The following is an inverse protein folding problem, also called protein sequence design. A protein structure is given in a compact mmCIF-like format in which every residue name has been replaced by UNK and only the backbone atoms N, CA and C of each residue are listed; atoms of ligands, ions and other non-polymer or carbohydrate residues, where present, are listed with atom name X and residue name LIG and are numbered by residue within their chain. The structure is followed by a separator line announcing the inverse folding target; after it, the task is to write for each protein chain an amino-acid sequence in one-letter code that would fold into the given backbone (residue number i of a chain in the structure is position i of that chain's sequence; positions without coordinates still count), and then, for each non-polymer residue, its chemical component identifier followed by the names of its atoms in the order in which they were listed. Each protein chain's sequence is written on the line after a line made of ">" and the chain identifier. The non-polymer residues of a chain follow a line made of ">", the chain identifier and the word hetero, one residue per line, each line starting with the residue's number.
data_IF_246792199424
#
_entry.id   IF_246792199424
#
_cell.length_a   1.000
_cell.length_b   1.000
_cell.length_c   1.000
_cell.angle_alpha   90.00
_cell.angle_beta   90.00
_cell.angle_gamma   90.00
#
_symmetry.space_group_name_H-M   'P 1'
#
loop_
_entity.id
_entity.type
_entity.pdbx_description
1 polymer ?
#
# COMPACT_ATOMS: atom_id res chain seq x y z
N UNK A 1 -7.09 -35.73 -22.81
CA UNK A 1 -7.39 -33.95 -23.07
C UNK A 1 -6.27 -32.69 -23.04
N UNK A 2 -5.41 -33.64 -22.33
CA UNK A 2 -4.46 -32.15 -21.86
C UNK A 2 -3.17 -31.98 -23.25
N UNK A 3 -3.10 -32.75 -23.94
CA UNK A 3 -1.52 -32.55 -24.76
C UNK A 3 -2.28 -31.40 -26.01
N UNK A 4 -3.70 -30.85 -26.13
CA UNK A 4 -4.14 -30.21 -27.20
C UNK A 4 -3.57 -28.39 -27.14
N UNK A 5 -4.25 -28.54 -25.28
CA UNK A 5 -3.95 -27.37 -24.99
C UNK A 5 -2.65 -26.56 -24.94
N UNK A 6 -1.42 -27.94 -24.84
CA UNK A 6 -0.25 -27.29 -24.21
C UNK A 6 0.64 -27.27 -25.80
N UNK A 7 -0.06 -27.61 -26.75
CA UNK A 7 0.53 -27.12 -27.92
C UNK A 7 0.19 -26.23 -28.48
N UNK A 8 -1.16 -25.54 -28.38
CA UNK A 8 -2.12 -24.25 -28.43
C UNK A 8 -0.85 -23.09 -27.74
N UNK A 9 -1.23 -23.38 -26.47
CA UNK A 9 0.01 -22.41 -25.40
C UNK A 9 1.61 -22.27 -25.74
N UNK A 10 1.81 -23.61 -26.79
CA UNK A 10 3.61 -23.27 -27.33
C UNK A 10 3.04 -22.67 -28.61
N UNK A 11 2.34 -22.49 -28.94
CA UNK A 11 2.52 -21.74 -30.22
C UNK A 11 1.80 -20.18 -30.07
N UNK A 12 1.37 -20.11 -29.01
CA UNK A 12 0.99 -18.21 -28.79
C UNK A 12 1.96 -18.17 -28.92
N UNK A 13 2.96 -18.95 -27.51
CA UNK A 13 4.20 -18.13 -26.93
C UNK A 13 5.28 -17.47 -27.77
N UNK A 14 5.25 -18.38 -29.12
CA UNK A 14 5.79 -17.91 -30.15
C UNK A 14 6.13 -16.36 -30.97
N UNK A 15 4.86 -16.03 -30.63
CA UNK A 15 4.64 -14.45 -30.70
C UNK A 15 4.71 -13.49 -29.63
N UNK A 16 4.95 -13.96 -28.65
CA UNK A 16 4.83 -13.06 -27.46
C UNK A 16 6.72 -12.82 -27.30
N UNK A 17 7.10 -11.39 -27.06
CA UNK A 17 8.54 -11.18 -26.70
C UNK A 17 8.87 -11.55 -25.24
N UNK A 18 9.74 -12.89 -24.56
CA UNK A 18 10.28 -12.71 -23.74
C UNK A 18 10.87 -11.62 -23.26
N UNK A 19 11.54 -10.63 -23.61
CA UNK A 19 12.19 -9.61 -23.20
C UNK A 19 11.57 -8.35 -22.61
N UNK A 20 10.18 -8.30 -22.50
CA UNK A 20 9.85 -7.39 -21.24
C UNK A 20 9.37 -7.84 -19.98
N UNK A 21 10.00 -7.45 -19.12
CA UNK A 21 10.22 -8.21 -17.61
C UNK A 21 8.59 -8.51 -17.17
N UNK A 22 7.73 -7.59 -17.44
CA UNK A 22 6.17 -7.32 -16.82
C UNK A 22 5.46 -8.26 -17.68
N UNK A 23 5.53 -8.47 -18.74
CA UNK A 23 4.70 -9.40 -19.73
C UNK A 23 5.46 -10.96 -19.79
N UNK A 24 6.99 -11.02 -19.13
CA UNK A 24 7.32 -11.95 -18.58
C UNK A 24 6.41 -12.62 -17.65
N UNK A 25 6.52 -11.58 -16.77
CA UNK A 25 6.09 -11.99 -15.45
C UNK A 25 4.49 -12.45 -15.63
N UNK A 26 3.63 -11.49 -16.16
CA UNK A 26 2.35 -11.89 -16.17
C UNK A 26 1.89 -13.67 -17.06
N UNK A 27 2.50 -13.51 -18.53
CA UNK A 27 2.33 -14.87 -19.17
C UNK A 27 3.24 -15.86 -18.36
N UNK A 28 4.10 -16.14 -17.49
CA UNK A 28 4.70 -16.78 -16.26
C UNK A 28 3.69 -17.20 -15.35
N UNK A 29 2.92 -16.35 -14.59
CA UNK A 29 1.77 -16.80 -13.96
C UNK A 29 0.78 -17.33 -14.51
N UNK A 30 0.24 -16.65 -15.75
CA UNK A 30 -0.73 -17.69 -17.01
C UNK A 30 -0.76 -18.73 -16.70
N UNK A 31 0.47 -19.62 -17.48
CA UNK A 31 1.45 -20.65 -17.78
C UNK A 31 0.75 -21.68 -16.55
N UNK A 32 1.81 -21.29 -15.52
CA UNK A 32 1.75 -21.63 -13.72
C UNK A 32 0.00 -21.70 -13.34
N UNK A 33 -0.86 -21.02 -13.61
CA UNK A 33 -1.74 -20.97 -13.38
C UNK A 33 -2.69 -22.22 -13.94
N UNK A 34 -2.73 -22.42 -15.39
CA UNK A 34 -2.86 -23.39 -16.30
C UNK A 34 -2.41 -24.60 -16.21
N UNK A 35 -1.16 -24.76 -15.69
CA UNK A 35 -0.53 -25.97 -16.17
C UNK A 35 -0.13 -26.38 -15.28
N UNK A 36 0.36 -25.31 -13.82
CA UNK A 36 0.74 -25.73 -12.17
C UNK A 36 2.19 -26.18 -12.71
N UNK A 37 2.99 -27.04 -12.06
CA UNK A 37 4.43 -27.22 -11.93
C UNK A 37 4.73 -27.61 -13.51
N UNK A 38 3.51 -28.37 -14.67
CA UNK A 38 4.06 -29.41 -15.52
C UNK A 38 4.24 -27.78 -16.48
N UNK A 39 4.14 -26.75 -16.16
CA UNK A 39 4.32 -25.82 -17.47
C UNK A 39 5.58 -24.65 -17.57
N UNK A 40 6.62 -25.54 -16.29
CA UNK A 40 7.91 -24.63 -16.30
C UNK A 40 8.89 -24.79 -17.62
N UNK A 41 8.36 -25.98 -18.26
CA UNK A 41 9.29 -26.70 -19.10
C UNK A 41 9.19 -25.74 -20.75
N UNK A 42 7.47 -25.06 -20.73
CA UNK A 42 7.16 -24.01 -21.79
C UNK A 42 7.82 -22.90 -21.18
N UNK A 43 7.62 -22.43 -20.07
CA UNK A 43 8.01 -21.04 -19.79
C UNK A 43 9.29 -20.98 -19.76
N UNK A 44 10.11 -21.86 -19.50
CA UNK A 44 11.88 -21.83 -19.42
C UNK A 44 12.19 -21.47 -21.16
N UNK A 45 11.74 -22.65 -22.13
CA UNK A 45 12.14 -22.47 -23.68
C UNK A 45 11.25 -21.13 -23.85
N UNK A 46 10.43 -20.62 -23.77
CA UNK A 46 10.17 -19.59 -24.19
C UNK A 46 10.98 -18.47 -23.39
N UNK A 47 11.45 -18.32 -22.66
CA UNK A 47 12.36 -17.73 -21.99
C UNK A 47 13.45 -17.29 -22.51
N UNK A 48 14.10 -18.31 -22.76
CA UNK A 48 15.28 -18.97 -23.33
C UNK A 48 15.69 -18.10 -24.98
N UNK A 49 14.26 -16.98 -25.55
CA UNK A 49 14.53 -16.56 -26.64
C UNK A 49 14.86 -15.05 -26.45
N UNK A 50 14.60 -14.86 -24.98
CA UNK A 50 15.49 -13.78 -24.58
C UNK A 50 16.67 -13.47 -24.69
N UNK A 51 17.48 -12.43 -25.47
CA UNK A 51 19.06 -11.78 -25.21
C UNK A 51 19.76 -12.34 -23.77
N UNK A 52 18.83 -12.10 -22.75
CA UNK A 52 19.49 -11.73 -21.12
C UNK A 52 18.95 -13.07 -20.39
N UNK A 53 18.35 -14.09 -21.11
CA UNK A 53 17.93 -15.74 -20.30
C UNK A 53 18.92 -16.00 -19.07
N UNK A 54 18.48 -16.33 -18.34
CA UNK A 54 19.55 -17.47 -17.14
C UNK A 54 18.59 -18.12 -16.78
N UNK A 55 18.77 -19.96 -16.94
CA UNK A 55 18.07 -20.39 -16.26
C UNK A 55 18.23 -20.50 -14.74
N UNK A 56 19.10 -20.30 -14.08
CA UNK A 56 18.95 -20.20 -12.34
C UNK A 56 17.66 -19.30 -12.40
N UNK A 57 18.08 -18.01 -12.39
CA UNK A 57 17.24 -16.79 -12.41
C UNK A 57 15.83 -17.28 -12.97
N UNK A 58 15.16 -17.84 -14.02
CA UNK A 58 14.56 -17.83 -14.50
C UNK A 58 13.39 -19.13 -13.41
N UNK A 59 14.28 -20.04 -13.43
CA UNK A 59 13.52 -21.37 -12.23
C UNK A 59 13.22 -20.34 -10.73
N UNK A 60 14.35 -19.80 -10.18
CA UNK A 60 14.14 -18.82 -9.17
C UNK A 60 12.79 -17.81 -9.11
N UNK A 61 12.46 -17.11 -10.09
CA UNK A 61 11.37 -16.29 -10.55
C UNK A 61 9.85 -17.86 -10.83
N UNK A 62 10.23 -18.62 -11.22
CA UNK A 62 8.63 -19.55 -11.54
C UNK A 62 8.33 -20.12 -10.37
N UNK A 63 9.08 -20.29 -9.16
CA UNK A 63 8.89 -20.62 -7.89
C UNK A 63 8.15 -19.17 -7.22
N UNK A 64 8.66 -18.16 -7.37
CA UNK A 64 7.92 -17.28 -7.04
C UNK A 64 6.58 -16.66 -7.68
N UNK A 65 6.49 -17.28 -8.68
CA UNK A 65 5.04 -16.75 -9.27
C UNK A 65 3.90 -17.42 -8.57
N UNK A 66 2.43 -16.85 -8.75
CA UNK A 66 1.48 -16.92 -8.27
C UNK A 66 0.41 -17.49 -8.87
N UNK A 67 0.02 -18.53 -8.27
CA UNK A 67 -1.21 -19.27 -9.09
C UNK A 67 -2.66 -18.41 -8.67
N UNK A 68 -2.87 -18.15 -10.10
CA UNK A 68 -4.79 -17.39 -9.69
C UNK A 68 -4.26 -15.82 -10.01
N UNK A 69 -3.20 -15.08 -9.84
CA UNK A 69 -3.23 -13.77 -10.22
C UNK A 69 -2.82 -13.58 -11.62
N UNK A 70 -2.54 -14.28 -12.91
CA UNK A 70 -2.79 -13.77 -14.40
C UNK A 70 -3.64 -15.88 -14.45
N UNK A 71 -4.50 -15.27 -15.53
CA UNK A 71 -5.36 -16.68 -16.21
C UNK A 71 -5.06 -16.93 -17.47
N UNK A 72 -4.99 -18.18 -18.37
CA UNK A 72 -4.03 -18.44 -19.65
C UNK A 72 -4.71 -17.43 -20.86
N UNK A 73 -6.07 -16.92 -21.05
CA UNK A 73 -6.58 -15.70 -21.46
C UNK A 73 -5.32 -14.13 -21.51
N UNK A 74 -4.65 -13.88 -20.48
CA UNK A 74 -3.48 -13.00 -20.52
C UNK A 74 -2.52 -13.65 -21.92
N UNK A 75 -2.01 -14.66 -21.51
CA UNK A 75 -0.86 -14.85 -22.38
C UNK A 75 -1.38 -15.00 -24.09
N UNK A 76 -3.10 -15.41 -24.59
CA UNK A 76 -3.44 -15.23 -25.55
C UNK A 76 -4.25 -13.59 -25.69
N UNK A 77 -4.23 -12.54 -24.92
CA UNK A 77 -4.09 -11.53 -24.95
C UNK A 77 -3.14 -10.70 -26.05
N UNK A 78 -1.49 -11.06 -25.06
CA UNK A 78 -0.67 -10.78 -25.73
C UNK A 78 -0.34 -11.47 -27.06
N UNK A 79 -0.46 -12.23 -27.48
CA UNK A 79 0.32 -13.11 -28.25
C UNK A 79 -0.72 -12.39 -29.24
N UNK A 80 -2.01 -11.94 -29.46
CA UNK A 80 -2.90 -11.68 -30.30
C UNK A 80 -2.01 -9.93 -30.60
N UNK A 81 -2.05 -8.97 -29.46
CA UNK A 81 -1.08 -7.82 -29.60
C UNK A 81 0.06 -7.88 -30.59
N UNK A 82 0.60 -9.16 -30.41
CA UNK A 82 2.04 -9.59 -31.42
C UNK A 82 1.21 -10.21 -32.88
N UNK A 83 -0.07 -10.41 -33.49
CA UNK A 83 -0.30 -10.57 -34.75
C UNK A 83 -0.41 -12.14 -34.49
N UNK A 84 -1.16 -13.01 -33.36
CA UNK A 84 -1.35 -14.12 -33.33
C UNK A 84 -2.70 -14.27 -34.04
N UNK A 85 -3.32 -15.03 -34.69
CA UNK A 85 -4.17 -15.36 -34.93
C UNK A 85 -4.78 -17.30 -34.74
N UNK A 86 -6.40 -17.66 -34.46
CA UNK A 86 -6.70 -18.96 -34.45
C UNK A 86 -6.34 -19.71 -35.54
N UNK A 87 -6.29 -18.88 -36.67
CA UNK A 87 -6.62 -19.35 -38.10
C UNK A 87 -6.03 -20.64 -38.50
N UNK A 88 -5.11 -21.45 -38.16
CA UNK A 88 -3.90 -22.57 -37.88
C UNK A 88 -4.03 -23.13 -36.74
N UNK A 89 -5.06 -22.86 -35.75
CA UNK A 89 -4.69 -23.71 -34.14
C UNK A 89 -5.98 -24.46 -34.57
N UNK A 90 -5.99 -25.74 -33.50
CA UNK A 90 -7.32 -26.00 -32.78
C UNK A 90 -7.77 -25.22 -32.13
N UNK A 91 -9.11 -25.41 -31.90
CA UNK A 91 -9.69 -24.34 -31.35
C UNK A 91 -9.67 -24.36 -30.15
N UNK A 92 -9.34 -22.95 -29.25
CA UNK A 92 -9.57 -23.15 -28.02
C UNK A 92 -10.57 -23.95 -27.25
N UNK A 93 -10.42 -24.78 -26.28
CA UNK A 93 -12.00 -25.77 -25.70
C UNK A 93 -12.47 -24.44 -25.56
N UNK A 94 -13.40 -23.57 -25.70
CA UNK A 94 -14.41 -22.98 -25.79
C UNK A 94 -15.25 -23.75 -24.18
N UNK A 95 -14.99 -23.45 -22.96
CA UNK A 95 -15.34 -23.47 -21.58
C UNK A 95 -16.78 -23.99 -21.81
N UNK A 96 -18.05 -25.01 -22.20
CA UNK A 96 -18.78 -25.49 -21.61
C UNK A 96 -19.69 -24.63 -20.60
N UNK A 97 -20.65 -23.94 -20.91
CA UNK A 97 -21.54 -23.44 -19.46
C UNK A 97 -21.21 -24.02 -18.37
N UNK A 98 -21.07 -25.17 -17.96
CA UNK A 98 -20.90 -25.62 -16.94
C UNK A 98 -19.48 -25.44 -16.62
N UNK A 99 -18.56 -25.77 -17.24
CA UNK A 99 -17.21 -25.27 -17.05
C UNK A 99 -17.28 -23.89 -16.62
N UNK A 100 -17.59 -23.00 -16.97
CA UNK A 100 -17.50 -21.58 -17.03
C UNK A 100 -18.16 -20.93 -15.41
N UNK A 101 -19.42 -22.29 -15.24
CA UNK A 101 -19.83 -21.81 -13.73
C UNK A 101 -18.61 -22.28 -13.15
N UNK A 102 -18.48 -23.53 -13.25
CA UNK A 102 -17.73 -23.94 -11.93
C UNK A 102 -16.30 -23.52 -11.91
N UNK A 103 -15.72 -22.86 -12.38
CA UNK A 103 -14.84 -22.06 -12.73
C UNK A 103 -14.61 -20.35 -12.02
N UNK A 104 -16.07 -19.90 -11.97
CA UNK A 104 -16.52 -18.79 -11.66
C UNK A 104 -17.09 -19.30 -9.81
N UNK A 105 -17.67 -20.08 -9.83
CA UNK A 105 -17.97 -20.68 -8.59
C UNK A 105 -16.57 -20.82 -7.56
N UNK A 106 -15.74 -21.73 -8.20
CA UNK A 106 -14.19 -21.60 -7.61
C UNK A 106 -13.50 -20.49 -7.42
N UNK A 107 -13.60 -19.63 -8.29
CA UNK A 107 -13.09 -17.84 -8.30
C UNK A 107 -13.94 -17.55 -6.73
N UNK A 108 -15.61 -17.37 -6.83
CA UNK A 108 -15.98 -16.85 -5.72
C UNK A 108 -15.75 -18.16 -4.54
N UNK A 109 -15.84 -19.05 -4.34
CA UNK A 109 -15.36 -19.46 -3.17
C UNK A 109 -14.06 -19.27 -2.76
N UNK A 110 -13.13 -19.31 -3.63
CA UNK A 110 -11.51 -18.64 -3.23
C UNK A 110 -11.67 -17.77 -2.64
N UNK A 111 -12.59 -16.37 -2.92
CA UNK A 111 -12.46 -14.77 -2.89
C UNK A 111 -12.81 -14.75 -1.81
N UNK A 112 -14.38 -15.64 -1.16
CA UNK A 112 -14.60 -15.43 -0.29
C UNK A 112 -13.70 -16.07 1.30
N UNK A 113 -13.13 -17.29 0.61
CA UNK A 113 -12.33 -17.72 1.77
C UNK A 113 -11.18 -16.70 2.04
N UNK A 114 -10.47 -16.36 0.99
CA UNK A 114 -9.51 -15.26 1.29
C UNK A 114 -10.50 -14.08 2.05
N UNK A 115 -11.04 -13.85 2.04
CA UNK A 115 -11.81 -12.94 2.36
C UNK A 115 -12.21 -12.74 4.12
N UNK A 116 -12.91 -13.78 4.22
CA UNK A 116 -12.41 -15.04 5.49
C UNK A 116 -11.29 -14.53 6.66
N UNK A 117 -10.53 -15.40 5.59
CA UNK A 117 -8.92 -15.24 6.53
C UNK A 117 -8.13 -13.95 6.62
N UNK A 118 -8.55 -12.86 6.12
CA UNK A 118 -8.53 -11.94 5.94
C UNK A 118 -8.98 -11.05 7.10
N UNK A 119 -10.42 -10.92 7.17
CA UNK A 119 -10.95 -10.80 8.37
C UNK A 119 -10.67 -11.32 9.45
N UNK A 120 -10.26 -12.55 9.90
CA UNK A 120 -9.56 -13.62 10.86
C UNK A 120 -8.33 -13.07 11.42
N UNK A 121 -7.64 -12.57 10.60
CA UNK A 121 -6.19 -11.84 10.66
C UNK A 121 -6.33 -10.77 11.04
N UNK A 122 -7.13 -9.83 10.48
CA UNK A 122 -7.37 -8.28 11.38
C UNK A 122 -7.78 -8.62 12.09
N UNK A 123 -9.18 -8.59 12.95
CA UNK A 123 -9.56 -9.38 14.16
C UNK A 123 -8.12 -10.11 15.30
N UNK A 124 -7.80 -10.53 14.79
CA UNK A 124 -6.56 -11.14 15.72
C UNK A 124 -5.56 -9.89 15.43
N UNK A 125 -5.51 -9.28 14.73
CA UNK A 125 -4.51 -7.76 15.03
C UNK A 125 -4.92 -6.61 15.71
N UNK A 126 -6.37 -6.90 15.43
CA UNK A 126 -6.96 -5.73 16.46
C UNK A 126 -6.82 -5.56 17.87
N UNK A 127 -7.01 -7.10 18.24
CA UNK A 127 -7.09 -7.60 19.39
C UNK A 127 -5.63 -7.43 20.37
N UNK A 128 -4.45 -7.83 19.32
CA UNK A 128 -2.93 -8.06 19.58
C UNK A 128 -2.58 -5.64 19.92
N UNK A 129 -3.18 -5.13 18.74
CA UNK A 129 -3.03 -3.40 19.03
C UNK A 129 -3.51 -3.55 19.86
N UNK A 130 -4.77 -3.73 20.78
CA UNK A 130 -5.59 -2.57 21.50
C UNK A 130 -4.80 -3.63 22.92
N UNK A 131 -4.71 -4.70 23.06
CA UNK A 131 -3.44 -5.09 24.23
C UNK A 131 -2.28 -4.09 24.49
N UNK A 132 -1.88 -4.09 23.62
CA UNK A 132 -0.03 -3.69 23.28
C UNK A 132 -0.58 -1.82 24.03
N UNK A 133 -1.75 -1.59 23.41
CA UNK A 133 -1.91 0.10 23.51
C UNK A 133 -2.78 0.38 24.95
N UNK A 134 -3.33 -0.52 25.98
CA UNK A 134 -3.80 -0.10 26.79
C UNK A 134 -2.74 -0.87 27.83
N UNK A 135 -1.58 -1.17 27.66
CA UNK A 135 -0.48 -1.80 28.68
C UNK A 135 0.74 -0.50 28.13
N UNK A 136 0.90 -0.14 27.52
CA UNK A 136 1.50 1.04 27.08
C UNK A 136 1.41 2.39 28.28
N UNK A 137 2.70 3.18 28.75
CA UNK A 137 2.50 4.29 29.28
C UNK A 137 2.16 5.65 28.86
N UNK A 138 1.80 6.27 30.01
CA UNK A 138 1.84 7.97 29.45
C UNK A 138 3.26 8.39 28.88
N UNK A 139 4.09 9.52 28.07
CA UNK A 139 4.71 9.97 27.74
C UNK A 139 4.06 11.22 27.93
N UNK A 140 5.11 12.51 28.27
CA UNK A 140 5.18 13.99 27.98
C UNK A 140 5.79 13.87 26.64
N UNK A 141 6.13 15.26 26.82
CA UNK A 141 7.08 15.90 25.06
C UNK A 141 8.31 15.91 25.51
N UNK A 142 9.21 14.84 26.63
CA UNK A 142 10.38 14.55 26.20
C UNK A 142 11.08 13.31 25.76
N UNK A 143 10.03 12.55 25.14
CA UNK A 143 10.53 11.58 24.12
C UNK A 143 11.43 11.65 22.84
N UNK A 144 12.43 11.76 22.63
CA UNK A 144 14.09 12.49 21.95
C UNK A 144 13.12 12.62 20.86
N UNK A 145 12.65 11.49 20.16
CA UNK A 145 11.96 11.77 18.78
C UNK A 145 11.28 13.57 18.63
N UNK A 146 10.13 13.32 19.82
CA UNK A 146 9.38 14.61 19.60
C UNK A 146 10.09 15.84 19.87
N UNK A 147 11.35 15.55 20.65
CA UNK A 147 12.18 16.97 21.05
C UNK A 147 13.22 17.09 19.94
N UNK A 148 13.60 15.82 19.09
CA UNK A 148 14.41 16.45 17.64
C UNK A 148 13.56 16.90 16.65
N UNK A 149 12.07 16.62 16.51
CA UNK A 149 11.45 17.24 15.52
C UNK A 149 10.66 18.03 15.73
N UNK A 150 10.48 19.02 17.26
CA UNK A 150 10.18 19.94 17.89
C UNK A 150 8.22 20.30 18.15
N UNK A 151 8.09 18.75 17.88
CA UNK A 151 6.50 18.06 17.87
C UNK A 151 5.84 18.08 19.48
N UNK A 152 4.99 17.97 19.96
CA UNK A 152 4.12 17.69 20.97
C UNK A 152 3.55 16.35 20.75
N UNK A 153 3.37 15.57 21.76
CA UNK A 153 2.46 14.62 22.34
C UNK A 153 0.99 14.89 22.26
N UNK A 154 0.39 14.20 21.06
CA UNK A 154 -1.25 14.42 20.81
C UNK A 154 -1.68 12.98 20.76
N UNK A 155 -1.82 12.29 22.07
CA UNK A 155 -2.29 11.11 22.15
C UNK A 155 -2.05 10.11 21.89
N UNK A 156 -0.42 10.26 21.85
CA UNK A 156 0.92 9.32 22.11
C UNK A 156 0.80 8.29 23.40
N UNK A 157 1.62 7.15 23.23
CA UNK A 157 2.12 6.41 24.23
C UNK A 157 3.37 6.25 24.15
N UNK A 158 3.90 5.50 24.90
CA UNK A 158 5.12 4.95 25.55
C UNK A 158 5.07 3.09 25.65
N UNK A 159 5.85 2.58 24.68
CA UNK A 159 5.73 1.00 24.60
C UNK A 159 7.43 1.03 25.86
N UNK A 160 7.07 0.12 26.81
CA UNK A 160 8.27 -0.27 27.69
C UNK A 160 8.12 -2.07 27.56
N UNK A 161 8.88 -2.38 26.72
CA UNK A 161 8.94 -4.45 26.79
C UNK A 161 9.40 -5.01 25.64
N UNK A 162 9.71 -6.17 25.35
CA UNK A 162 10.45 -6.64 24.76
C UNK A 162 10.45 -7.28 22.99
N UNK A 163 9.43 -6.72 22.54
CA UNK A 163 8.60 -6.31 21.44
C UNK A 163 9.63 -6.07 20.77
N UNK A 164 10.07 -6.86 19.52
CA UNK A 164 10.98 -6.22 18.32
C UNK A 164 9.88 -6.67 17.12
N UNK A 165 9.95 -5.80 16.08
CA UNK A 165 9.61 -5.84 14.81
C UNK A 165 10.34 -5.04 13.43
N UNK A 166 10.62 -6.43 12.39
CA UNK A 166 11.48 -6.32 11.81
C UNK A 166 13.07 -5.62 12.13
N UNK A 167 13.58 -6.59 12.92
CA UNK A 167 14.66 -6.32 13.87
C UNK A 167 14.74 -5.40 14.38
N UNK A 168 13.99 -4.42 14.56
CA UNK A 168 13.58 -3.24 15.52
C UNK A 168 12.92 -2.86 16.56
N UNK A 169 13.78 -3.35 17.79
CA UNK A 169 13.54 -3.27 19.31
C UNK A 169 12.37 -1.92 19.58
N UNK A 170 11.43 -2.17 19.68
CA UNK A 170 10.16 -1.38 20.03
C UNK A 170 10.10 -0.68 21.95
N UNK A 171 11.20 -1.69 22.51
CA UNK A 171 11.73 -0.55 23.75
C UNK A 171 11.54 0.96 23.58
N UNK A 172 11.01 1.38 24.53
CA UNK A 172 11.09 2.81 25.00
C UNK A 172 10.44 3.99 23.38
N UNK A 173 9.86 3.20 22.33
CA UNK A 173 9.37 3.59 21.69
C UNK A 173 7.94 4.15 21.57
N UNK A 174 7.87 5.50 20.99
CA UNK A 174 6.89 6.03 20.97
C UNK A 174 5.43 5.07 20.55
N UNK A 175 4.10 4.58 20.61
CA UNK A 175 3.08 4.59 20.16
C UNK A 175 2.28 5.53 19.63
N UNK A 176 1.25 5.01 18.24
CA UNK A 176 0.44 6.12 17.22
C UNK A 176 -0.78 4.43 17.31
N UNK A 177 -1.89 5.18 18.03
CA UNK A 177 -2.46 4.13 17.32
C UNK A 177 -3.50 4.47 16.00
N UNK A 178 -3.37 3.41 15.22
CA UNK A 178 -4.39 3.19 14.40
C UNK A 178 -5.85 2.60 14.48
N UNK A 179 -6.82 4.28 14.32
CA UNK A 179 -7.90 4.00 14.82
C UNK A 179 -9.29 4.38 13.83
N UNK A 180 -10.20 3.50 14.06
CA UNK A 180 -11.50 3.53 12.96
C UNK A 180 -12.31 4.62 13.50
N UNK A 181 -13.62 5.05 12.74
CA UNK A 181 -14.29 6.19 13.36
C UNK A 181 -15.12 6.52 14.47
N UNK A 182 -14.62 5.11 15.14
CA UNK A 182 -15.36 4.89 16.22
C UNK A 182 -14.32 4.67 17.35
N UNK A 183 -13.51 4.74 16.53
CA UNK A 183 -12.00 5.08 17.64
C UNK A 183 -11.83 3.50 18.05
N UNK A 184 -12.19 2.26 17.96
CA UNK A 184 -11.37 1.13 17.78
C UNK A 184 -10.54 0.95 17.06
N UNK A 185 -9.31 0.20 18.01
CA UNK A 185 -7.86 0.04 17.69
C UNK A 185 -7.50 -0.69 16.88
N UNK A 186 -7.39 -0.49 15.43
CA UNK A 186 -6.81 -1.75 14.32
C UNK A 186 -5.03 -2.12 14.16
N UNK A 187 -4.36 -1.14 14.61
CA UNK A 187 -3.40 -0.90 14.40
C UNK A 187 -2.18 -0.46 15.08
N UNK A 188 -0.75 -0.27 15.54
CA UNK A 188 -0.21 0.24 16.07
C UNK A 188 1.08 0.82 15.11
N UNK A 189 1.34 1.74 15.03
CA UNK A 189 3.04 2.51 14.44
C UNK A 189 3.83 2.57 16.03
N UNK A 190 4.94 2.30 15.75
CA UNK A 190 6.25 2.71 16.87
C UNK A 190 6.97 3.38 16.45
N UNK A 191 7.47 4.24 16.62
CA UNK A 191 8.73 5.33 16.50
C UNK A 191 9.42 4.64 18.04
N UNK A 192 10.82 4.59 17.47
CA UNK A 192 12.15 4.44 18.33
C UNK A 192 12.70 5.54 18.95
N UNK A 193 13.19 5.63 19.22
CA UNK A 193 14.25 6.82 19.92
C UNK A 193 14.80 7.78 19.06
N UNK A 194 15.06 6.86 18.10
CA UNK A 194 15.98 7.08 16.76
C UNK A 194 15.29 7.77 15.56
N UNK A 195 14.01 7.42 15.78
CA UNK A 195 12.73 7.89 14.78
C UNK A 195 13.02 7.23 13.69
N UNK A 196 13.16 5.71 14.12
CA UNK A 196 13.14 4.69 13.32
C UNK A 196 11.63 3.94 13.63
N UNK A 197 10.54 3.90 12.19
CA UNK A 197 8.83 3.82 12.22
C UNK A 197 9.00 2.00 11.52
N UNK A 198 8.17 1.49 12.86
CA UNK A 198 7.93 0.18 12.30
C UNK A 198 5.93 0.42 12.45
N UNK A 199 5.09 -0.59 11.85
CA UNK A 199 3.61 -0.91 12.25
C UNK A 199 3.94 -2.44 12.61
N UNK A 200 2.70 -2.28 13.44
CA UNK A 200 2.32 -3.82 14.11
C UNK A 200 2.25 -4.70 12.69
N UNK A 201 2.85 -5.84 12.65
CA UNK A 201 2.70 -6.67 11.45
C UNK A 201 1.76 -7.26 11.39
N UNK A 202 1.10 -7.47 10.42
CA UNK A 202 -0.88 -7.82 10.37
C UNK A 202 -2.06 -7.39 10.83
N UNK A 203 -1.74 -6.09 10.99
CA UNK A 203 -2.54 -4.94 11.30
C UNK A 203 -3.27 -4.23 10.13
N UNK A 204 -4.60 -3.46 10.31
CA UNK A 204 -4.93 -3.21 9.01
C UNK A 204 -5.03 -1.66 9.11
N UNK A 205 -4.10 -1.36 8.34
CA UNK A 205 -4.12 0.18 7.78
C UNK A 205 -5.23 0.44 7.21
N UNK A 206 -5.35 0.35 6.13
CA UNK A 206 -6.00 0.45 4.88
C UNK A 206 -7.47 1.20 5.63
N UNK A 207 -7.68 2.46 5.58
CA UNK A 207 -8.81 3.09 6.07
C UNK A 207 -8.75 3.69 7.64
N UNK A 208 -7.38 3.14 7.83
CA UNK A 208 -7.53 3.98 9.52
C UNK A 208 -6.69 4.18 9.59
N UNK A 209 -6.42 5.43 11.13
CA UNK A 209 -5.93 6.83 11.21
C UNK A 209 -5.91 7.25 12.80
N UNK A 210 -4.56 8.31 12.84
CA UNK A 210 -4.58 8.87 13.95
C UNK A 210 -5.32 9.92 13.68
N UNK A 211 -5.76 10.46 15.14
CA UNK A 211 -6.70 11.71 15.42
C UNK A 211 -5.99 12.40 16.11
N UNK A 212 -5.37 13.88 15.79
CA UNK A 212 -5.25 14.86 16.58
C UNK A 212 -6.38 16.01 16.73
N UNK A 213 -6.94 15.81 17.85
CA UNK A 213 -8.23 16.64 18.22
C UNK A 213 -8.05 17.94 18.01
N UNK A 214 -8.84 18.81 17.62
CA UNK A 214 -9.13 20.38 17.60
C UNK A 214 -10.07 20.81 16.81
N UNK A 215 -9.93 22.05 16.35
CA UNK A 215 -11.24 22.81 15.88
C UNK A 215 -11.64 21.62 14.72
N UNK A 216 -13.05 21.90 14.03
CA UNK A 216 -13.33 21.00 13.05
C UNK A 216 -14.40 21.85 11.61
N UNK A 217 -14.15 23.37 11.93
CA UNK A 217 -14.22 23.96 10.70
C UNK A 217 -13.13 23.65 9.67
N UNK A 218 -12.25 23.43 9.93
CA UNK A 218 -11.14 23.11 9.28
C UNK A 218 -10.84 22.04 9.69
N UNK A 219 -10.53 20.64 9.11
CA UNK A 219 -9.52 19.60 9.15
C UNK A 219 -8.54 19.50 8.01
N UNK A 220 -7.53 19.01 9.00
CA UNK A 220 -6.74 19.05 7.70
C UNK A 220 -5.97 17.75 7.65
N UNK A 221 -5.94 16.89 6.81
CA UNK A 221 -5.03 15.44 6.81
C UNK A 221 -4.01 15.11 6.21
N UNK A 222 -3.10 14.49 6.73
CA UNK A 222 -1.79 14.29 6.37
C UNK A 222 -0.88 13.25 6.23
N UNK A 223 0.23 12.68 5.74
CA UNK A 223 0.52 11.33 6.14
C UNK A 223 1.12 10.98 7.38
N UNK A 224 2.48 11.46 7.99
CA UNK A 224 2.90 11.59 8.82
C UNK A 224 2.55 12.18 10.05
N UNK A 225 2.97 11.50 11.57
CA UNK A 225 2.72 12.29 12.50
C UNK A 225 3.30 13.44 13.01
N UNK A 226 4.72 13.88 12.53
CA UNK A 226 5.37 14.86 12.85
C UNK A 226 4.84 16.28 12.17
N UNK A 227 4.55 16.16 10.68
CA UNK A 227 3.92 16.60 9.98
C UNK A 227 2.27 17.39 10.67
N UNK A 228 1.28 16.19 11.32
CA UNK A 228 0.13 16.68 11.68
C UNK A 228 0.42 17.10 12.98
N UNK A 229 1.04 16.90 13.72
CA UNK A 229 1.38 17.95 14.86
C UNK A 229 2.58 19.36 14.40
N UNK A 230 3.11 19.58 13.80
CA UNK A 230 3.31 20.77 13.14
C UNK A 230 2.04 21.48 12.48
N UNK A 231 1.33 20.52 11.92
CA UNK A 231 0.22 21.76 11.56
C UNK A 231 -0.70 22.01 12.60
N UNK A 232 -0.99 21.51 13.53
CA UNK A 232 -1.78 21.55 14.73
C UNK A 232 -1.42 22.47 15.49
N UNK A 233 -0.16 22.16 15.92
CA UNK A 233 0.30 23.29 16.29
C UNK A 233 0.75 24.57 15.78
N UNK A 234 0.38 24.66 14.76
CA UNK A 234 0.44 25.92 14.20
C UNK A 234 -1.22 26.22 14.45
N UNK A 235 -2.22 25.55 13.81
CA UNK A 235 -3.50 25.53 13.48
C UNK A 235 -4.57 25.77 14.47
N UNK A 236 -4.21 24.66 15.86
CA UNK A 236 -5.14 24.46 16.18
C UNK A 236 -6.53 23.77 15.61
N UNK A 237 -6.37 23.20 14.43
CA UNK A 237 -7.19 22.70 14.03
C UNK A 237 -7.34 21.02 13.97
N UNK A 238 -8.22 20.26 13.50
CA UNK A 238 -8.17 19.18 14.05
C UNK A 238 -7.39 18.24 13.11
N UNK A 239 -6.47 17.53 13.09
CA UNK A 239 -5.67 16.81 12.07
C UNK A 239 -5.47 15.00 12.15
N UNK A 240 -5.79 14.75 10.80
CA UNK A 240 -5.78 13.43 10.73
C UNK A 240 -4.77 13.05 9.84
N UNK A 241 -3.99 11.43 10.32
CA UNK A 241 -2.55 10.76 10.23
C UNK A 241 -3.38 10.02 9.19
N UNK A 242 -2.76 10.08 8.07
CA UNK A 242 -3.35 8.95 7.39
C UNK A 242 -2.08 7.62 7.03
N UNK A 243 -1.07 7.84 8.02
CA UNK A 243 0.35 7.36 7.42
C UNK A 243 0.74 6.82 6.36
N UNK A 244 0.62 6.50 5.28
CA UNK A 244 1.05 6.53 4.27
C UNK A 244 -0.03 6.75 2.44
N UNK A 245 0.77 7.60 1.44
CA UNK A 245 -0.07 7.98 0.62
C UNK A 245 -0.90 7.63 -0.04
N UNK A 246 -1.09 5.73 0.20
CA UNK A 246 -2.45 5.27 -0.47
C UNK A 246 -3.39 5.16 0.55
N UNK A 247 -2.92 5.21 1.60
CA UNK A 247 -4.30 5.55 2.42
C UNK A 247 -5.05 6.32 2.88
N UNK A 248 -4.50 7.76 1.68
CA UNK A 248 -5.45 9.27 2.16
C UNK A 248 -6.45 9.39 1.58
N UNK A 249 -6.41 8.90 0.52
CA UNK A 249 -8.10 8.40 -0.32
C UNK A 249 -8.87 7.86 1.08
N UNK A 250 -8.42 6.46 1.18
CA UNK A 250 -9.76 6.07 1.83
C UNK A 250 -9.77 6.91 3.35
N UNK A 251 -8.87 7.02 4.01
CA UNK A 251 -9.38 7.99 5.19
C UNK A 251 -9.75 9.52 4.97
N UNK A 252 -9.72 10.29 4.14
CA UNK A 252 -10.23 11.72 3.11
C UNK A 252 -11.98 11.10 3.04
N UNK A 253 -11.74 10.20 2.58
CA UNK A 253 -13.43 9.84 1.97
C UNK A 253 -14.48 9.08 3.41
N UNK A 254 -13.50 8.59 4.52
CA UNK A 254 -14.83 8.50 5.70
C UNK A 254 -14.60 9.81 6.60
N UNK A 255 -13.67 10.75 6.81
CA UNK A 255 -13.45 11.78 7.22
C UNK A 255 -14.48 12.87 6.45
N UNK A 256 -14.48 12.75 5.04
CA UNK A 256 -16.13 13.71 4.15
C UNK A 256 -17.37 13.19 4.68
N UNK A 257 -17.23 11.95 4.93
CA UNK A 257 -18.91 11.30 5.18
C UNK A 257 -18.82 11.71 6.87
N UNK A 258 -18.15 11.87 7.65
CA UNK A 258 -18.64 12.06 8.86
C UNK A 258 -18.31 13.61 9.00
N UNK A 259 -17.66 14.40 8.28
CA UNK A 259 -18.00 15.87 8.53
C UNK A 259 -18.29 16.73 7.06
N UNK A 260 -19.19 16.22 7.00
CA UNK A 260 -19.69 16.94 5.43
C UNK A 260 -19.37 18.61 4.97
N UNK A 261 -19.83 18.81 6.58
CA UNK A 261 -19.49 20.91 5.89
C UNK A 261 -18.60 21.50 6.30
N UNK A 262 -17.52 20.45 7.01
CA UNK A 262 -15.77 21.14 7.13
C UNK A 262 -15.01 21.55 5.93
N UNK A 263 -14.05 22.09 6.34
CA UNK A 263 -13.27 22.59 4.65
C UNK A 263 -12.37 21.24 5.10
N UNK A 264 -12.27 20.27 4.11
CA UNK A 264 -11.12 19.13 4.06
C UNK A 264 -10.26 19.55 2.95
N UNK A 265 -8.85 19.65 3.93
CA UNK A 265 -7.42 20.23 3.73
C UNK A 265 -6.45 18.82 3.59
N UNK A 266 -6.19 18.74 2.52
CA UNK A 266 -5.42 17.53 2.33
C UNK A 266 -4.21 17.98 2.13
N UNK A 267 -2.95 17.73 3.31
CA UNK A 267 -1.62 18.52 3.41
C UNK A 267 -0.75 16.98 3.00
N UNK A 268 -0.15 17.82 1.79
CA UNK A 268 0.74 16.17 1.53
C UNK A 268 2.29 16.97 1.22
N UNK A 269 2.88 16.03 1.91
CA UNK A 269 5.11 16.20 1.40
C UNK A 269 5.32 16.40 0.04
N UNK A 270 6.05 17.30 -0.20
CA UNK A 270 6.78 17.87 -1.12
C UNK A 270 8.16 17.19 -1.81
N UNK A 271 8.17 15.90 -2.17
CA UNK A 271 9.37 14.95 -2.48
C UNK A 271 9.88 15.85 -3.75
N UNK A 272 9.98 17.15 -3.64
CA UNK A 272 10.29 17.61 -5.14
C UNK A 272 11.73 17.33 -6.11
N UNK A 273 12.68 16.66 -5.14
CA UNK A 273 13.80 15.61 -5.58
C UNK A 273 13.28 14.52 -6.63
N UNK A 274 12.22 13.77 -6.24
CA UNK A 274 11.87 12.54 -7.03
C UNK A 274 11.04 12.94 -8.76
N UNK A 275 11.57 12.08 -9.82
CA UNK A 275 11.06 11.93 -10.66
C UNK A 275 9.53 11.77 -10.21
N UNK A 276 8.91 10.36 -9.11
CA UNK A 276 7.43 10.73 -9.45
C UNK A 276 7.16 10.96 -7.71
N UNK A 277 6.63 12.19 -7.79
CA UNK A 277 6.44 12.38 -6.18
C UNK A 277 4.95 12.09 -6.04
N UNK A 278 5.15 11.02 -5.20
CA UNK A 278 4.19 10.19 -4.66
C UNK A 278 2.84 10.74 -3.73
N UNK A 279 3.54 11.25 -2.67
CA UNK A 279 2.67 11.77 -1.74
C UNK A 279 1.75 12.66 -2.29
N UNK A 280 2.37 13.82 -3.11
CA UNK A 280 1.54 14.76 -3.47
C UNK A 280 0.12 14.98 -4.85
N UNK A 281 0.91 13.07 -5.63
CA UNK A 281 -0.03 12.97 -6.86
C UNK A 281 -0.81 12.51 -5.87
N UNK A 282 -0.71 11.35 -4.66
CA UNK A 282 -2.08 11.03 -3.79
C UNK A 282 -2.94 11.78 -2.78
N UNK A 283 -2.03 12.88 -2.59
CA UNK A 283 -3.05 14.17 -2.23
C UNK A 283 -3.90 14.51 -3.07
N UNK A 284 -3.20 15.28 -3.96
CA UNK A 284 -4.09 15.69 -5.38
C UNK A 284 -5.35 14.71 -5.85
N UNK A 285 -5.17 13.45 -5.81
CA UNK A 285 -6.36 12.73 -6.18
C UNK A 285 -7.36 12.92 -5.23
N UNK A 286 -6.80 12.51 -4.01
CA UNK A 286 -7.32 12.31 -2.67
C UNK A 286 -8.77 14.13 -2.85
N UNK A 287 -7.60 15.18 -2.43
CA UNK A 287 -8.28 16.06 -2.59
C UNK A 287 -9.68 16.40 -3.72
N UNK A 288 -9.12 15.93 -5.02
CA UNK A 288 -10.10 15.95 -6.28
C UNK A 288 -11.46 14.90 -5.94
N UNK A 289 -10.83 13.67 -5.38
CA UNK A 289 -12.40 12.83 -5.07
C UNK A 289 -13.32 13.22 -3.93
N UNK A 290 -12.70 14.13 -2.53
CA UNK A 290 -13.38 14.50 -1.75
C UNK A 290 -14.11 16.07 -1.84
N UNK A 291 -13.76 16.20 -2.69
CA UNK A 291 -14.08 17.92 -2.97
C UNK A 291 -13.25 18.54 -1.85
N UNK A 292 -12.00 18.67 -1.50
CA UNK A 292 -11.46 19.14 -0.43
C UNK A 292 -9.74 19.97 -1.50
N UNK A 293 -9.70 20.69 -0.42
CA UNK A 293 -8.51 21.86 -0.91
C UNK A 293 -6.75 20.98 -0.77
N UNK A 294 -5.91 21.38 -1.61
CA UNK A 294 -4.72 20.57 -1.42
C UNK A 294 -3.53 21.67 -0.87
N UNK A 295 -2.66 20.98 -0.22
CA UNK A 295 -1.65 22.09 0.26
C UNK A 295 -0.76 21.45 0.93
N UNK A 296 0.30 22.10 0.56
CA UNK A 296 2.03 21.46 0.11
C UNK A 296 3.06 22.60 0.82
N UNK A 297 4.02 22.31 1.40
CA UNK A 297 5.00 23.65 1.60
C UNK A 297 5.71 23.41 0.18
N UNK A 298 5.99 24.81 0.08
CA UNK A 298 6.82 25.28 -1.17
C UNK A 298 8.28 25.99 -0.82
N UNK A 299 9.20 24.62 -0.73
CA UNK A 299 10.65 25.24 -1.06
C UNK A 299 11.09 25.54 -2.44
N UNK A 300 12.10 26.69 -1.99
CA UNK A 300 13.55 26.88 -3.07
C UNK A 300 14.06 25.66 -3.32
N UNK A 301 14.15 25.63 -4.70
CA UNK A 301 15.01 24.58 -5.12
C UNK A 301 16.43 24.46 -4.61
N UNK A 302 17.01 24.81 -3.97
CA UNK A 302 18.39 25.31 -3.34
C UNK A 302 17.97 24.40 -1.87
N UNK A 303 16.74 23.69 -1.62
CA UNK A 303 16.46 23.50 0.11
C UNK A 303 16.13 22.18 -0.30
N UNK A 304 16.48 21.08 -1.05
CA UNK A 304 16.18 19.87 -1.90
C UNK A 304 16.05 18.35 -0.48
N UNK A 305 16.55 19.14 0.45
CA UNK A 305 16.37 18.08 1.76
C UNK A 305 15.13 18.45 2.55
N UNK A 306 14.25 19.50 2.20
CA UNK A 306 12.45 19.90 3.01
C UNK A 306 11.71 19.62 1.89
N UNK A 307 11.29 19.08 2.47
CA UNK A 307 9.73 17.97 1.82
C UNK A 307 8.23 18.47 2.53
N UNK A 308 8.35 18.07 4.02
CA UNK A 308 7.21 18.17 4.70
C UNK A 308 7.12 19.34 5.37
N UNK A 309 5.67 19.71 6.05
CA UNK A 309 5.29 21.02 6.97
C UNK A 309 6.01 20.85 8.23
N UNK A 310 6.76 19.47 8.83
CA UNK A 310 7.50 19.85 10.08
C UNK A 310 8.77 20.39 9.63
N UNK A 311 9.52 20.36 8.12
CA UNK A 311 10.36 20.56 7.69
C UNK A 311 10.68 22.10 8.04
N UNK A 312 9.39 22.55 7.06
CA UNK A 312 8.84 24.22 7.30
C UNK A 312 8.97 24.53 8.71
N UNK A 313 8.00 24.02 9.54
CA UNK A 313 8.17 24.54 10.85
C UNK A 313 9.54 24.49 11.85
N UNK A 314 10.30 23.75 11.40
CA UNK A 314 11.54 24.05 12.09
C UNK A 314 12.24 25.16 11.48
N UNK A 315 12.36 25.20 9.68
CA UNK A 315 13.33 26.16 9.17
C UNK A 315 12.41 27.62 9.44
N UNK A 316 11.63 27.69 8.98
CA UNK A 316 10.58 28.90 8.90
C UNK A 316 9.85 29.34 10.13
N UNK A 317 9.28 28.45 10.76
CA UNK A 317 9.03 28.37 12.22
C UNK A 317 7.31 28.29 11.73
N UNK A 318 6.05 27.92 12.94
CA UNK A 318 4.87 27.36 12.74
C UNK A 318 4.01 28.47 12.06
N UNK A 319 4.02 29.81 11.80
CA UNK A 319 3.87 30.84 11.00
C UNK A 319 3.72 30.48 9.68
N UNK A 320 4.92 30.08 9.34
CA UNK A 320 5.23 29.49 7.98
C UNK A 320 4.12 28.32 7.16
N UNK A 321 3.44 27.67 8.34
CA UNK A 321 2.66 26.81 7.95
C UNK A 321 1.18 26.95 7.83
N UNK A 322 0.56 28.34 8.85
CA UNK A 322 -0.33 28.60 8.88
C UNK A 322 -0.62 29.68 7.31
N UNK A 323 0.18 30.13 6.52
CA UNK A 323 0.46 30.72 5.42
C UNK A 323 -0.28 29.66 4.06
#
# INVERSE_FOLDING_TARGET
>A
MTSHNTALIEAALRYIPANDRDIWLKVGNAIKTELGDNGFSLFDNWSATADNYNSRDTQAVWQSLQVGKNHIGTLFHYAKQYGFTYDNSPQMPVLNPQQQAERQQQQQLAKEKATQEKALQYAQAAQKALSLWQNCAYIDNQHPYLVTKDIKNYGLRVYHGDLAIGGMACQDSLVIPLVDNQGNTHSLQFISPTGEKRFLPKGNKQGHYHVISGDTTRILLCEGYATGASLHQATGCMVVVAFDASNLLAVSQTIRQAFAKSVLIICADNDHTKPKNTGLEAAKKAALEVHGLLAYPDFDQEQSELKDFNDLAQTQGLEAVKT
#
